data_IF_234113827147
#
_entry.id   IF_234113827147
#
_cell.length_a   1.000
_cell.length_b   1.000
_cell.length_c   1.000
_cell.angle_alpha   90.00
_cell.angle_beta   90.00
_cell.angle_gamma   90.00
#
_symmetry.space_group_name_H-M   'P 1'
#
loop_
_entity.id
_entity.type
_entity.pdbx_description
1 polymer ?
#
# COMPACT_ATOMS: atom_id res chain seq x y z
N UNK A 1 0.36 12.95 -39.65
CA UNK A 1 0.58 13.18 -37.81
C UNK A 1 1.48 12.76 -37.06
N UNK A 2 1.87 13.64 -36.38
CA UNK A 2 3.63 13.92 -35.47
C UNK A 2 3.31 12.55 -34.08
N UNK A 3 4.09 11.86 -34.26
CA UNK A 3 4.11 10.86 -33.27
C UNK A 3 4.66 11.97 -31.94
N UNK A 4 4.02 11.97 -31.22
CA UNK A 4 3.65 12.71 -30.08
C UNK A 4 4.83 12.07 -29.49
N UNK A 5 5.72 12.33 -28.99
CA UNK A 5 6.98 11.51 -27.66
C UNK A 5 6.15 11.00 -26.66
N UNK A 6 6.38 9.58 -26.34
CA UNK A 6 6.05 9.31 -25.09
C UNK A 6 6.16 9.53 -23.69
N UNK A 7 5.36 9.69 -23.01
CA UNK A 7 5.18 10.44 -21.97
C UNK A 7 6.23 9.59 -21.16
N UNK A 8 6.84 9.98 -19.88
CA UNK A 8 8.00 9.99 -19.10
C UNK A 8 7.44 9.73 -17.89
N UNK A 9 7.39 8.59 -17.12
CA UNK A 9 6.92 8.50 -15.93
C UNK A 9 8.02 8.14 -15.12
N UNK A 10 8.09 8.23 -13.47
CA UNK A 10 9.09 8.20 -12.42
C UNK A 10 7.82 7.19 -11.77
N UNK A 11 8.50 6.01 -11.15
CA UNK A 11 7.85 5.52 -10.31
C UNK A 11 9.02 4.99 -9.28
N UNK A 12 8.70 5.74 -8.52
CA UNK A 12 9.16 5.39 -6.91
C UNK A 12 8.53 4.31 -6.01
N UNK A 13 9.23 3.25 -5.53
CA UNK A 13 8.85 1.92 -5.24
C UNK A 13 8.58 1.55 -6.10
N UNK A 14 9.09 1.12 -7.63
CA UNK A 14 8.63 0.65 -8.23
C UNK A 14 8.88 -1.27 -8.02
N UNK A 15 9.27 -1.92 -7.16
CA UNK A 15 9.79 -3.16 -6.76
C UNK A 15 8.39 -3.58 -5.57
N UNK A 16 7.98 -2.52 -5.04
CA UNK A 16 6.87 -3.13 -4.21
C UNK A 16 5.08 -3.33 -4.81
N UNK A 17 4.37 -3.82 -4.45
CA UNK A 17 3.08 -4.47 -4.38
C UNK A 17 2.57 -3.48 -5.92
N UNK A 18 1.67 -2.45 -5.07
CA UNK A 18 1.14 -1.66 -5.57
C UNK A 18 1.92 -0.57 -7.18
N UNK A 19 3.72 -0.37 -6.42
CA UNK A 19 4.37 -0.04 -7.47
C UNK A 19 4.94 -0.66 -8.67
N UNK A 20 4.97 -2.21 -8.68
CA UNK A 20 4.97 -3.01 -9.67
C UNK A 20 3.79 -3.18 -10.49
N UNK A 21 2.48 -3.44 -9.85
CA UNK A 21 1.14 -3.10 -10.78
C UNK A 21 1.32 -1.42 -11.86
N UNK A 22 1.40 -0.71 -10.74
CA UNK A 22 1.25 0.76 -11.40
C UNK A 22 2.66 0.39 -12.69
N UNK A 23 3.54 0.19 -12.21
CA UNK A 23 4.94 0.04 -13.48
C UNK A 23 4.17 -0.73 -15.07
N UNK A 24 3.50 -1.63 -14.67
CA UNK A 24 3.33 -2.76 -15.66
C UNK A 24 2.11 -1.99 -16.83
N UNK A 25 0.94 -1.33 -15.57
CA UNK A 25 -0.20 -0.39 -16.49
C UNK A 25 0.49 0.40 -16.97
N UNK A 26 1.61 1.35 -16.40
CA UNK A 26 2.10 2.35 -17.37
C UNK A 26 3.27 1.52 -18.66
N UNK A 27 3.72 0.15 -18.53
CA UNK A 27 4.38 0.08 -19.97
C UNK A 27 3.42 -0.73 -21.01
N UNK A 28 2.06 -0.75 -20.24
CA UNK A 28 1.04 -1.22 -21.31
C UNK A 28 0.34 0.01 -21.93
N UNK A 29 0.20 1.01 -21.32
CA UNK A 29 -0.22 2.06 -21.99
C UNK A 29 1.17 2.66 -23.06
N UNK A 30 1.79 2.32 -22.87
CA UNK A 30 3.38 2.91 -24.16
C UNK A 30 3.81 3.95 -23.41
N UNK A 31 3.93 4.16 -22.07
CA UNK A 31 4.52 5.13 -21.29
C UNK A 31 6.52 4.53 -21.00
N UNK A 32 7.66 6.01 -21.57
CA UNK A 32 8.65 5.78 -20.76
C UNK A 32 9.16 5.48 -19.29
N UNK A 33 8.98 4.38 -19.24
CA UNK A 33 8.97 4.30 -17.73
C UNK A 33 10.41 4.16 -16.98
N UNK A 34 10.39 4.76 -15.76
CA UNK A 34 11.79 5.05 -15.31
C UNK A 34 11.25 4.71 -13.57
N UNK A 35 11.91 3.09 -13.23
CA UNK A 35 11.67 2.21 -12.15
C UNK A 35 12.51 2.64 -10.88
N UNK A 36 12.21 3.22 -10.10
CA UNK A 36 13.07 3.47 -8.69
C UNK A 36 13.01 2.74 -7.66
N UNK A 37 14.45 2.21 -7.28
CA UNK A 37 14.27 1.29 -5.73
C UNK A 37 15.57 1.30 -5.21
N UNK A 38 15.73 1.22 -4.06
CA UNK A 38 16.68 1.12 -2.93
C UNK A 38 17.62 0.05 -3.71
N UNK A 39 17.18 -1.31 -3.91
CA UNK A 39 18.34 -2.05 -4.47
C UNK A 39 19.25 -1.92 -5.46
N UNK A 40 20.94 -2.39 -5.20
CA UNK A 40 21.53 -1.74 -6.62
C UNK A 40 20.90 -2.78 -8.00
N UNK A 41 20.17 -3.78 -7.71
CA UNK A 41 19.95 -4.46 -9.35
C UNK A 41 18.44 -4.81 -8.76
N UNK A 42 17.93 -4.51 -10.24
CA UNK A 42 16.94 -4.94 -10.50
C UNK A 42 15.88 -6.03 -9.97
N UNK A 43 14.64 -5.61 -8.64
CA UNK A 43 14.15 -6.89 -8.70
C UNK A 43 13.70 -7.67 -9.52
N UNK A 44 13.49 -8.82 -8.94
CA UNK A 44 12.94 -10.34 -9.99
C UNK A 44 11.46 -9.81 -10.85
N UNK A 45 10.52 -9.55 -9.97
CA UNK A 45 8.99 -9.00 -10.47
C UNK A 45 8.56 -7.99 -11.32
N UNK A 46 10.36 -7.04 -11.55
CA UNK A 46 10.71 -6.19 -12.59
C UNK A 46 11.39 -6.59 -14.26
N UNK A 47 11.98 -7.81 -14.41
CA UNK A 47 12.40 -8.45 -14.86
C UNK A 47 10.92 -8.95 -16.00
N UNK A 48 11.79 -8.94 -17.77
CA UNK A 48 10.85 -8.60 -18.88
C UNK A 48 9.87 -7.43 -19.14
N UNK A 49 10.31 -6.76 -18.09
CA UNK A 49 9.61 -5.50 -18.44
C UNK A 49 10.48 -4.33 -19.25
N UNK A 50 10.13 -3.27 -19.72
CA UNK A 50 10.91 -2.29 -20.68
C UNK A 50 10.69 -1.29 -19.87
N UNK A 51 11.70 -1.01 -18.67
CA UNK A 51 11.71 -0.53 -17.82
C UNK A 51 13.20 0.47 -17.58
N UNK A 52 13.37 1.25 -17.27
CA UNK A 52 14.64 1.88 -17.16
C UNK A 52 14.91 1.49 -15.66
N UNK A 53 15.60 0.75 -15.26
CA UNK A 53 15.83 0.66 -13.42
C UNK A 53 17.20 1.56 -12.92
N UNK A 54 16.59 2.64 -12.07
CA UNK A 54 17.42 3.83 -11.50
C UNK A 54 17.39 3.22 -9.92
N UNK A 55 18.58 2.69 -9.73
CA UNK A 55 18.98 2.63 -8.14
C UNK A 55 19.38 3.59 -7.23
N UNK A 56 18.50 4.05 -6.16
CA UNK A 56 19.05 4.89 -4.99
C UNK A 56 18.08 5.02 -3.76
N UNK A 57 18.44 5.79 -2.71
CA UNK A 57 18.40 6.10 -1.69
C UNK A 57 17.75 7.76 -1.35
N UNK A 58 16.10 7.00 -1.52
CA UNK A 58 15.12 8.50 -1.20
C UNK A 58 15.39 9.69 -0.32
N UNK A 59 16.45 9.26 0.50
CA UNK A 59 16.70 9.82 1.79
C UNK A 59 18.08 10.90 1.45
N UNK A 60 18.42 10.74 0.28
CA UNK A 60 19.66 11.13 -0.10
C UNK A 60 19.70 12.42 -0.54
N UNK A 61 20.58 13.88 -0.44
CA UNK A 61 20.21 15.19 -0.81
C UNK A 61 20.52 14.76 -2.44
N UNK A 62 19.59 15.58 -2.76
CA UNK A 62 19.30 15.87 -4.34
C UNK A 62 18.27 14.59 -5.06
N UNK A 63 18.28 13.78 -4.57
CA UNK A 63 17.96 12.25 -5.40
C UNK A 63 16.98 12.40 -5.70
N UNK A 64 15.91 12.82 -5.30
CA UNK A 64 14.25 13.06 -5.68
C UNK A 64 14.82 14.08 -6.94
N UNK A 65 15.87 15.36 -7.03
CA UNK A 65 15.75 16.07 -8.15
C UNK A 65 16.58 15.07 -9.20
N UNK A 66 17.58 14.11 -9.16
CA UNK A 66 18.30 13.93 -10.14
C UNK A 66 16.96 12.57 -11.07
N UNK A 67 16.39 11.98 -9.76
CA UNK A 67 15.11 11.19 -10.70
C UNK A 67 14.01 11.68 -11.81
N UNK A 68 13.73 12.92 -11.07
CA UNK A 68 12.86 13.74 -11.63
C UNK A 68 13.23 14.27 -13.36
N UNK A 69 14.41 14.57 -13.22
CA UNK A 69 14.87 15.28 -14.44
C UNK A 69 14.08 14.63 -15.73
N UNK A 70 13.61 15.46 -16.28
CA UNK A 70 13.26 15.47 -17.96
C UNK A 70 11.79 14.22 -17.25
N UNK A 71 11.19 13.90 -16.36
CA UNK A 71 10.06 13.08 -16.22
C UNK A 71 8.74 14.29 -16.38
N UNK A 72 7.53 13.82 -16.91
CA UNK A 72 6.47 14.16 -17.06
C UNK A 72 5.48 13.83 -15.99
N UNK A 73 5.65 12.80 -15.32
CA UNK A 73 5.03 12.33 -14.21
C UNK A 73 5.81 11.55 -13.21
N UNK A 74 5.50 12.19 -11.90
CA UNK A 74 5.91 10.88 -11.00
C UNK A 74 5.11 9.99 -10.19
N UNK A 75 5.34 8.69 -10.14
CA UNK A 75 4.27 7.94 -8.72
C UNK A 75 4.83 7.31 -7.78
N UNK A 76 4.73 8.61 -6.49
CA UNK A 76 5.48 8.07 -5.13
C UNK A 76 4.61 6.46 -4.96
N UNK A 77 5.25 5.01 -4.65
CA UNK A 77 4.25 4.37 -4.34
C UNK A 77 5.33 3.70 -2.85
N UNK A 78 6.27 4.33 -2.59
CA UNK A 78 7.35 4.26 -1.76
C UNK A 78 7.14 4.66 -0.41
N UNK A 79 6.14 5.87 -0.03
CA UNK A 79 5.78 6.56 1.27
C UNK A 79 6.11 5.72 2.87
N UNK A 80 6.60 6.25 3.45
CA UNK A 80 7.22 5.82 4.72
C UNK A 80 5.99 4.93 5.19
N UNK A 81 5.68 3.47 5.38
CA UNK A 81 5.20 2.54 6.02
C UNK A 81 5.44 1.45 7.67
N UNK A 82 5.66 2.36 8.47
CA UNK A 82 5.85 2.09 9.66
C UNK A 82 5.01 0.76 10.54
N UNK A 83 4.10 0.37 9.79
CA UNK A 83 3.94 -1.24 10.75
C UNK A 83 4.49 -2.27 11.47
N UNK A 84 5.79 -2.27 10.35
CA UNK A 84 6.87 -2.95 11.17
C UNK A 84 7.20 -2.45 12.43
N UNK A 85 7.18 -1.20 12.73
CA UNK A 85 7.64 -0.88 13.83
C UNK A 85 6.79 -1.08 15.70
N UNK A 86 7.16 -1.64 16.09
CA UNK A 86 6.77 -2.82 17.27
C UNK A 86 6.46 -1.20 18.34
N UNK A 87 5.16 -1.29 19.32
CA UNK A 87 5.13 -0.37 20.40
C UNK A 87 5.90 -0.75 21.55
N UNK A 88 7.24 0.26 22.19
CA UNK A 88 7.60 1.71 22.25
C UNK A 88 8.38 1.78 21.20
N UNK A 89 8.51 2.89 20.46
CA UNK A 89 9.32 3.20 19.31
C UNK A 89 10.55 3.16 19.70
N UNK A 90 11.61 2.34 20.11
CA UNK A 90 12.72 2.50 20.81
C UNK A 90 13.82 2.05 20.07
N UNK A 91 13.88 1.88 18.47
CA UNK A 91 15.03 2.31 17.98
C UNK A 91 15.43 3.65 17.86
N UNK A 92 16.34 3.83 18.14
CA UNK A 92 17.55 4.85 18.82
C UNK A 92 17.37 6.33 17.56
N UNK A 93 16.59 6.97 17.58
CA UNK A 93 17.27 7.77 16.51
C UNK A 93 16.40 8.48 15.09
N UNK A 94 15.57 7.28 15.11
CA UNK A 94 14.19 7.58 13.93
C UNK A 94 12.90 7.47 13.83
N UNK A 95 12.53 8.82 14.11
CA UNK A 95 11.23 9.48 14.41
C UNK A 95 10.43 9.19 13.27
N UNK A 96 9.51 8.46 12.59
CA UNK A 96 8.57 8.29 11.46
C UNK A 96 8.15 8.72 11.21
N UNK A 97 7.82 10.36 11.71
CA UNK A 97 6.96 10.85 11.43
C UNK A 97 7.76 12.48 10.85
N UNK A 98 8.74 12.65 11.86
CA UNK A 98 9.84 13.64 11.57
C UNK A 98 10.44 13.39 9.91
N UNK A 99 11.05 11.62 9.88
CA UNK A 99 11.19 11.23 8.32
C UNK A 99 10.50 11.27 7.32
N UNK A 100 9.01 10.97 7.47
CA UNK A 100 7.95 11.30 6.46
C UNK A 100 7.98 12.74 6.44
N UNK A 101 7.58 13.67 7.19
CA UNK A 101 8.25 14.61 6.86
C UNK A 101 9.23 15.21 5.57
N UNK A 102 10.30 15.29 6.54
CA UNK A 102 11.20 15.19 5.39
C UNK A 102 11.46 14.97 4.31
N UNK A 103 11.27 13.64 4.11
CA UNK A 103 11.10 13.14 2.73
C UNK A 103 9.90 13.62 1.46
N UNK A 104 8.89 14.28 2.49
CA UNK A 104 7.84 14.65 1.46
C UNK A 104 7.93 16.07 1.28
N UNK A 105 8.82 16.58 1.79
CA UNK A 105 9.35 18.02 1.16
C UNK A 105 10.23 17.99 0.59
N UNK A 106 11.18 17.49 0.37
CA UNK A 106 12.05 17.19 -0.85
C UNK A 106 11.50 16.35 -1.88
N UNK A 107 10.47 15.66 -1.68
CA UNK A 107 9.57 14.84 -2.91
C UNK A 107 9.06 16.50 -3.61
N UNK A 108 8.56 17.20 -2.88
CA UNK A 108 7.67 18.34 -3.38
C UNK A 108 8.55 19.15 -3.76
N UNK A 109 9.41 19.59 -3.29
CA UNK A 109 10.53 20.37 -3.69
C UNK A 109 10.73 20.16 -5.43
N UNK A 110 11.31 19.03 -5.55
CA UNK A 110 11.70 18.47 -7.06
C UNK A 110 10.26 18.03 -7.67
N UNK A 111 9.28 17.66 -7.41
CA UNK A 111 8.03 18.54 -7.99
C UNK A 111 7.73 19.72 -8.36
N UNK A 112 7.97 20.63 -7.72
CA UNK A 112 7.78 22.31 -7.48
C UNK A 112 9.15 22.60 -8.96
N UNK A 113 10.27 22.33 -8.54
CA UNK A 113 11.28 22.48 -9.78
C UNK A 113 11.67 21.93 -11.00
N UNK A 114 10.94 20.97 -11.60
CA UNK A 114 10.68 20.02 -12.42
C UNK A 114 9.09 20.17 -12.94
N UNK A 115 8.39 20.83 -12.28
CA UNK A 115 6.58 21.23 -12.92
C UNK A 115 5.98 20.04 -13.30
N UNK A 116 6.46 18.38 -12.12
CA UNK A 116 6.32 17.24 -12.66
C UNK A 116 4.61 17.18 -12.21
N UNK A 117 3.63 16.13 -12.88
CA UNK A 117 2.38 15.91 -12.40
C UNK A 117 3.14 14.85 -11.28
N UNK A 118 1.80 14.28 -10.16
CA UNK A 118 2.33 13.00 -9.06
C UNK A 118 1.17 12.83 -8.94
N UNK A 119 1.31 11.56 -8.60
CA UNK A 119 0.27 10.78 -8.47
C UNK A 119 1.01 9.64 -6.95
N UNK A 120 0.51 9.79 -5.66
CA UNK A 120 0.41 9.48 -4.34
C UNK A 120 -0.25 8.52 -4.29
N UNK A 121 0.69 7.19 -3.51
CA UNK A 121 -0.22 5.91 -3.64
C UNK A 121 -0.11 6.23 -1.68
N UNK A 122 -1.89 6.72 -1.75
CA UNK A 122 -1.75 6.73 -0.20
C UNK A 122 -2.29 5.51 0.91
N UNK A 123 -3.16 5.68 1.53
CA UNK A 123 -3.67 4.58 2.28
C UNK A 123 -5.58 5.00 2.85
N UNK A 124 -6.19 4.00 2.72
CA UNK A 124 -7.57 4.05 3.19
C UNK A 124 -7.68 5.07 5.07
N UNK A 125 -6.79 4.93 5.92
CA UNK A 125 -6.65 5.15 6.75
C UNK A 125 -7.33 6.61 6.88
N UNK A 126 -6.60 7.27 6.46
CA UNK A 126 -6.98 8.74 5.99
C UNK A 126 -7.88 9.20 6.50
N UNK A 127 -9.28 8.24 5.46
CA UNK A 127 -10.23 8.10 4.95
C UNK A 127 -11.52 7.99 6.34
N UNK A 128 -10.85 7.40 7.10
CA UNK A 128 -11.68 6.62 8.16
C UNK A 128 -12.59 7.85 8.87
N UNK A 129 -14.09 7.48 8.96
CA UNK A 129 -14.88 8.39 9.35
C UNK A 129 -15.54 7.22 10.98
N UNK A 130 -14.89 7.28 11.98
CA UNK A 130 -15.85 6.61 13.02
C UNK A 130 -17.17 7.11 13.21
N UNK A 131 -18.19 5.88 13.08
CA UNK A 131 -19.96 6.63 13.29
C UNK A 131 -20.06 6.59 15.12
N UNK A 132 -19.62 5.57 15.34
CA UNK A 132 -20.24 5.26 17.02
C UNK A 132 -19.26 6.06 18.32
N UNK A 133 -19.52 5.95 19.31
CA UNK A 133 -18.70 6.81 20.15
C UNK A 133 -17.45 5.50 20.83
N UNK A 134 -17.89 4.77 20.93
CA UNK A 134 -16.49 3.23 20.79
C UNK A 134 -16.01 3.15 19.66
N UNK A 135 -16.31 3.36 18.29
CA UNK A 135 -15.36 3.52 17.20
C UNK A 135 -14.49 4.90 16.79
N UNK A 136 -15.07 6.11 17.45
CA UNK A 136 -14.24 7.01 17.80
C UNK A 136 -12.74 6.82 19.34
N UNK A 137 -13.53 6.09 20.40
CA UNK A 137 -12.38 5.82 20.85
C UNK A 137 -11.66 4.77 20.98
N UNK A 138 -11.68 3.97 20.12
CA UNK A 138 -10.76 2.78 19.60
C UNK A 138 -10.19 3.16 18.51
N UNK A 139 -10.30 4.15 17.66
CA UNK A 139 -9.23 4.77 16.40
C UNK A 139 -8.85 5.10 17.16
N UNK A 140 -9.13 6.67 18.06
CA UNK A 140 -8.34 7.34 18.58
C UNK A 140 -7.24 6.65 19.83
N UNK A 141 -7.51 5.45 20.39
CA UNK A 141 -6.39 4.46 20.88
C UNK A 141 -5.54 4.24 19.64
N UNK A 142 -5.76 3.68 19.00
CA UNK A 142 -5.11 3.24 17.55
C UNK A 142 -4.08 4.12 17.23
N UNK A 143 -4.44 5.39 16.98
CA UNK A 143 -3.91 6.44 16.15
C UNK A 143 -2.80 6.81 17.57
N UNK A 144 -2.72 6.71 18.52
CA UNK A 144 -1.97 7.21 19.69
C UNK A 144 -1.19 6.17 19.88
N UNK A 145 -1.09 4.81 19.66
CA UNK A 145 -0.41 3.52 19.64
C UNK A 145 0.31 3.49 18.14
N UNK A 146 -0.18 3.82 17.50
CA UNK A 146 1.10 3.63 16.50
C UNK A 146 1.23 4.73 15.16
N UNK A 147 2.59 4.94 14.77
CA UNK A 147 2.80 6.40 14.08
C UNK A 147 2.44 6.14 12.99
N UNK A 148 1.77 5.06 11.96
CA UNK A 148 1.68 5.08 10.68
C UNK A 148 0.13 5.87 10.42
N UNK A 149 -0.64 6.26 11.19
CA UNK A 149 -1.83 6.99 11.27
C UNK A 149 -1.75 8.33 10.66
N UNK A 150 -0.69 8.70 11.54
CA UNK A 150 -0.03 10.25 11.80
C UNK A 150 1.32 10.57 10.76
N UNK A 151 1.47 9.53 9.98
CA UNK A 151 2.66 9.32 9.09
C UNK A 151 1.90 9.68 7.68
N UNK A 152 1.09 9.26 7.42
CA UNK A 152 0.04 9.25 6.27
C UNK A 152 -0.85 10.48 6.05
N UNK A 153 -1.41 10.34 7.32
CA UNK A 153 -2.37 11.77 7.56
C UNK A 153 -1.30 13.26 6.96
N UNK A 154 -0.50 13.01 7.83
CA UNK A 154 1.05 14.42 7.41
C UNK A 154 1.29 14.12 5.71
N UNK A 155 1.77 12.83 5.30
CA UNK A 155 1.93 13.28 3.95
C UNK A 155 1.16 13.45 2.92
N UNK A 156 -0.42 13.30 3.08
CA UNK A 156 -1.74 13.29 2.13
C UNK A 156 -1.75 14.47 2.80
N UNK A 157 -1.72 15.62 3.50
CA UNK A 157 -1.87 16.83 3.83
C UNK A 157 -0.77 17.79 3.04
N UNK A 158 0.15 17.31 3.25
CA UNK A 158 1.52 18.02 2.55
C UNK A 158 0.57 18.25 0.78
N UNK A 159 0.83 16.79 0.35
CA UNK A 159 0.38 16.55 -1.20
C UNK A 159 -1.05 17.37 -0.98
N UNK A 160 -1.90 17.40 -0.38
CA UNK A 160 -3.37 18.37 -0.52
C UNK A 160 -2.93 20.34 -0.66
N UNK A 161 -2.00 20.37 0.07
CA UNK A 161 -1.56 21.52 0.23
C UNK A 161 -0.88 22.11 -1.63
N UNK A 162 0.57 20.97 -1.87
CA UNK A 162 0.84 21.33 -3.05
C UNK A 162 -0.21 21.50 -4.06
N UNK A 163 -1.67 20.75 -3.97
CA UNK A 163 -2.48 20.31 -4.86
C UNK A 163 -3.04 21.82 -4.78
N UNK A 164 -3.27 22.46 -4.05
CA UNK A 164 -4.03 23.80 -3.88
C UNK A 164 -3.07 24.97 -4.40
N UNK A 165 -1.87 24.41 -4.22
CA UNK A 165 -0.63 25.49 -4.86
C UNK A 165 -0.76 25.32 -6.56
N UNK A 166 -0.97 24.56 -7.04
CA UNK A 166 -1.30 24.20 -8.22
C UNK A 166 -0.68 23.07 -9.35
N UNK A 167 0.21 22.26 -7.69
CA UNK A 167 0.66 20.83 -8.58
C UNK A 167 -0.71 19.90 -8.94
N UNK A 168 -0.70 19.47 -10.08
CA UNK A 168 -1.29 18.20 -10.49
C UNK A 168 -0.93 17.09 -9.69
N UNK A 169 -1.59 16.72 -8.06
CA UNK A 169 -1.84 15.76 -7.55
C UNK A 169 -2.75 14.77 -7.55
N UNK A 170 -2.49 13.63 -7.53
CA UNK A 170 -3.65 12.50 -7.71
C UNK A 170 -3.40 12.01 -6.50
N UNK A 171 -4.29 11.65 -5.39
CA UNK A 171 -3.88 11.05 -4.50
C UNK A 171 -5.08 9.69 -4.13
N UNK A 172 -4.23 8.57 -4.20
CA UNK A 172 -4.94 7.33 -4.47
C UNK A 172 -4.52 6.56 -2.95
N UNK A 173 -5.92 6.33 -2.21
CA UNK A 173 -6.37 5.63 -1.16
C UNK A 173 -6.80 4.23 -0.85
N UNK A 174 -5.95 3.58 -1.67
CA UNK A 174 -6.80 2.19 -1.55
C UNK A 174 -6.59 1.54 -0.11
N UNK A 175 -7.53 0.52 -0.25
CA UNK A 175 -8.05 -0.46 1.25
C UNK A 175 -6.94 -1.72 1.26
N UNK A 176 -7.33 -3.21 1.04
CA UNK A 176 -6.22 -4.18 1.45
C UNK A 176 -6.22 -4.91 -0.06
N UNK A 177 -4.97 -4.39 -0.20
CA UNK A 177 -4.64 -4.99 -1.87
C UNK A 177 -3.99 -6.14 -1.87
N UNK A 178 -4.56 -7.02 -2.63
CA UNK A 178 -4.44 -8.63 -3.07
C UNK A 178 -4.01 -8.57 -4.63
N UNK A 179 -3.26 -9.49 -5.01
CA UNK A 179 -3.20 -9.88 -6.49
C UNK A 179 -1.42 -10.29 -6.18
N UNK A 180 -0.79 -10.55 -7.78
CA UNK A 180 -0.19 -11.03 -8.17
C UNK A 180 0.80 -9.76 -7.88
N UNK A 181 2.53 -10.21 -8.01
CA UNK A 181 3.72 -9.48 -8.37
C UNK A 181 4.33 -8.88 -6.68
N UNK A 182 3.53 -9.56 -5.48
CA UNK A 182 4.28 -8.92 -4.29
C UNK A 182 5.60 -9.61 -3.78
N UNK A 183 6.39 -8.95 -3.73
CA UNK A 183 7.82 -9.03 -3.25
C UNK A 183 7.90 -8.91 -1.80
N UNK A 184 7.17 -8.78 -1.02
CA UNK A 184 7.25 -8.55 0.57
C UNK A 184 7.85 -10.19 1.29
N UNK A 185 8.38 -9.65 2.48
CA UNK A 185 8.59 -10.98 2.89
C UNK A 185 7.90 -11.71 3.17
N UNK A 186 7.80 -13.31 3.01
CA UNK A 186 6.74 -14.29 2.91
C UNK A 186 6.05 -13.97 4.49
N UNK A 187 7.39 -13.85 5.65
CA UNK A 187 6.09 -13.63 7.00
C UNK A 187 5.44 -12.77 6.89
N UNK A 188 5.13 -11.54 5.76
CA UNK A 188 4.27 -10.66 5.80
C UNK A 188 3.06 -11.17 4.55
N UNK A 189 2.49 -11.84 4.45
CA UNK A 189 2.22 -12.34 3.08
C UNK A 189 0.87 -13.23 3.74
N UNK A 190 -0.01 -12.67 3.61
CA UNK A 190 -1.57 -13.52 4.63
C UNK A 190 -1.42 -14.85 3.17
N UNK A 191 -1.59 -14.87 2.16
CA UNK A 191 -2.27 -15.59 1.23
C UNK A 191 -0.48 -17.08 1.23
N UNK A 192 0.56 -17.15 1.22
CA UNK A 192 1.37 -18.41 1.44
C UNK A 192 1.21 -18.55 3.10
N UNK A 193 0.84 -17.82 4.11
CA UNK A 193 0.91 -17.81 5.73
C UNK A 193 -0.54 -18.95 5.63
N UNK A 194 -1.80 -18.46 4.44
CA UNK A 194 -2.46 -19.61 5.04
C UNK A 194 -2.58 -20.89 4.35
N UNK A 195 -1.91 -20.91 3.28
CA UNK A 195 -1.69 -21.97 2.55
C UNK A 195 -0.78 -22.37 3.27
N UNK A 196 0.20 -22.48 4.20
CA UNK A 196 1.12 -23.54 4.74
C UNK A 196 0.52 -23.73 6.22
N UNK A 197 -0.80 -23.12 6.56
CA UNK A 197 -1.85 -23.63 7.71
C UNK A 197 -0.95 -22.79 9.19
N UNK A 198 0.33 -21.79 9.06
CA UNK A 198 0.44 -20.76 9.64
C UNK A 198 -0.45 -19.74 10.46
N UNK A 199 -1.74 -19.65 9.94
CA UNK A 199 -2.56 -18.50 10.74
C UNK A 199 -3.33 -19.88 11.15
N UNK A 200 -3.64 -19.69 12.43
CA UNK A 200 -4.53 -20.68 13.14
C UNK A 200 -6.09 -20.56 13.33
N UNK A 201 -5.99 -19.27 12.77
CA UNK A 201 -7.51 -18.60 13.42
C UNK A 201 -7.60 -17.14 12.30
N UNK A 202 -9.18 -17.23 11.91
CA UNK A 202 -9.78 -16.13 11.17
C UNK A 202 -9.89 -14.77 12.38
N UNK A 203 -9.84 -13.87 11.99
CA UNK A 203 -10.17 -12.89 13.20
C UNK A 203 -11.20 -12.27 12.72
N UNK A 204 -12.69 -12.40 13.59
CA UNK A 204 -13.53 -12.30 13.48
C UNK A 204 -14.41 -10.30 13.06
N UNK A 205 -14.13 -9.63 11.57
CA UNK A 205 -14.17 -8.46 10.83
C UNK A 205 -14.15 -8.75 9.82
N UNK A 206 -14.68 -7.35 9.28
CA UNK A 206 -15.08 -7.39 7.92
C UNK A 206 -13.59 -6.65 7.43
N UNK A 207 -13.51 -6.56 6.18
CA UNK A 207 -12.15 -6.51 5.03
C UNK A 207 -12.41 -5.99 3.86
N UNK A 208 -12.39 -4.58 3.74
CA UNK A 208 -12.54 -4.04 2.27
C UNK A 208 -11.30 -4.69 1.29
N UNK A 209 -11.34 -5.33 0.27
CA UNK A 209 -10.59 -5.60 -0.62
C UNK A 209 -10.41 -5.38 -1.98
N UNK A 210 -9.24 -4.94 -2.55
CA UNK A 210 -9.10 -4.50 -4.20
C UNK A 210 -8.01 -5.43 -4.61
N UNK A 211 -8.28 -5.49 -5.51
CA UNK A 211 -6.70 -5.38 -6.74
C UNK A 211 -5.63 -4.50 -7.12
N UNK A 212 -4.52 -4.98 -7.01
CA UNK A 212 -3.58 -4.22 -7.24
C UNK A 212 -3.56 -3.58 -8.49
N UNK A 213 -3.79 -4.18 -9.69
CA UNK A 213 -4.22 -4.62 -10.82
C UNK A 213 -5.27 -3.29 -11.31
N UNK A 214 -6.28 -2.79 -10.35
CA UNK A 214 -7.62 -2.38 -10.44
C UNK A 214 -7.51 -0.90 -10.05
N UNK A 215 -6.12 -0.61 -8.62
CA UNK A 215 -5.55 0.12 -7.99
C UNK A 215 -5.03 0.78 -9.27
N UNK A 216 -4.17 0.34 -10.26
CA UNK A 216 -3.00 0.67 -11.05
C UNK A 216 -4.06 1.42 -12.13
N UNK A 217 -5.03 0.69 -12.29
CA UNK A 217 -5.85 1.26 -13.37
C UNK A 217 -6.82 2.50 -12.87
N UNK A 218 -7.47 2.46 -11.99
CA UNK A 218 -7.84 4.01 -11.15
C UNK A 218 -6.81 4.77 -10.82
N UNK A 219 -5.51 5.29 -10.70
CA UNK A 219 -4.39 6.02 -10.81
C UNK A 219 -4.05 6.47 -11.70
N UNK A 220 -4.44 5.88 -12.98
CA UNK A 220 -3.95 6.17 -14.38
C UNK A 220 -5.26 7.08 -15.12
N UNK A 221 -6.76 6.30 -14.87
CA UNK A 221 -7.69 7.20 -15.11
C UNK A 221 -7.78 8.39 -14.53
N UNK A 222 -7.59 8.42 -13.20
CA UNK A 222 -7.57 9.50 -12.18
C UNK A 222 -6.30 11.05 -12.87
N UNK A 223 -5.31 9.76 -13.52
CA UNK A 223 -4.87 11.23 -14.05
C UNK A 223 -4.75 11.41 -15.39
N UNK A 224 -5.75 10.63 -16.21
CA UNK A 224 -6.42 10.96 -17.05
C UNK A 224 -7.35 11.85 -17.45
N UNK A 225 -8.05 11.38 -16.41
CA UNK A 225 -9.85 12.54 -15.71
C UNK A 225 -9.49 13.89 -14.74
N UNK A 226 -7.80 14.42 -14.57
CA UNK A 226 -7.53 15.25 -13.91
C UNK A 226 -8.22 15.41 -12.37
N UNK A 227 -8.50 14.07 -11.85
CA UNK A 227 -8.97 14.12 -10.54
C UNK A 227 -7.90 15.03 -9.77
N UNK A 228 -7.85 15.78 -9.89
CA UNK A 228 -6.64 16.27 -8.60
C UNK A 228 -7.06 17.48 -7.71
N UNK A 229 -6.10 16.78 -6.37
CA UNK A 229 -6.66 17.84 -5.34
C UNK A 229 -7.38 17.03 -4.30
N UNK A 230 -7.94 16.15 -4.15
CA UNK A 230 -8.83 15.23 -4.03
C UNK A 230 -8.77 13.70 -3.64
N UNK A 231 -8.85 13.16 -2.31
CA UNK A 231 -8.45 12.12 -1.71
C UNK A 231 -8.92 10.75 -2.21
N UNK A 232 -8.96 9.92 -3.36
CA UNK A 232 -9.74 8.85 -3.70
C UNK A 232 -9.55 7.70 -3.06
N UNK A 233 -10.36 7.23 -2.70
CA UNK A 233 -10.57 6.21 -1.63
C UNK A 233 -10.79 4.51 -3.28
N UNK A 234 -10.23 4.13 -2.70
CA UNK A 234 -10.25 3.07 -4.19
C UNK A 234 -10.49 1.22 -3.07
N UNK A 235 -11.60 1.04 -3.08
CA UNK A 235 -11.88 -0.03 -2.46
C UNK A 235 -12.62 -0.65 -3.69
N UNK A 236 -13.12 -2.15 -3.13
CA UNK A 236 -14.08 -3.33 -4.14
C UNK A 236 -15.08 -4.10 -3.44
N UNK A 237 -14.33 -4.70 -2.63
CA UNK A 237 -15.51 -5.81 -2.15
C UNK A 237 -15.16 -5.08 -0.37
N UNK A 238 -16.16 -6.18 0.09
CA UNK A 238 -16.61 -6.45 1.55
C UNK A 238 -16.77 -7.67 1.43
N UNK A 239 -15.59 -8.13 2.84
CA UNK A 239 -15.35 -9.91 2.88
C UNK A 239 -15.25 -10.18 4.04
N UNK A 240 -16.04 -10.36 5.04
CA UNK A 240 -15.57 -11.15 6.30
C UNK A 240 -14.00 -11.95 6.22
N UNK A 241 -12.90 -11.65 7.07
CA UNK A 241 -11.71 -12.17 7.07
C UNK A 241 -11.89 -13.81 6.98
N UNK A 242 -13.07 -14.23 7.54
CA UNK A 242 -13.72 -15.73 7.51
C UNK A 242 -13.73 -16.20 6.23
N UNK A 243 -14.92 -15.23 5.16
CA UNK A 243 -14.77 -15.63 3.66
C UNK A 243 -13.94 -15.65 3.00
N UNK A 244 -13.02 -14.69 3.24
CA UNK A 244 -11.50 -14.31 2.56
C UNK A 244 -10.85 -15.23 2.74
N UNK A 245 -10.45 -15.89 3.97
CA UNK A 245 -9.45 -17.11 4.30
C UNK A 245 -10.36 -18.43 3.76
N UNK A 246 -11.60 -18.79 3.68
CA UNK A 246 -11.81 -19.86 2.90
C UNK A 246 -11.76 -19.81 1.52
N UNK A 247 -11.92 -18.92 0.88
CA UNK A 247 -11.77 -18.56 -0.69
C UNK A 247 -10.45 -19.01 -0.93
N UNK A 248 -9.47 -18.27 -0.32
CA UNK A 248 -7.94 -18.45 -0.32
C UNK A 248 -7.48 -20.17 -0.41
N UNK A 249 -8.14 -20.32 0.96
CA UNK A 249 -7.71 -21.71 1.07
C UNK A 249 -8.33 -22.91 0.05
N UNK A 250 -9.31 -22.67 -0.17
CA UNK A 250 -10.56 -23.30 -1.81
C UNK A 250 -9.27 -23.39 -2.90
N UNK A 251 -8.98 -22.17 -3.50
CA UNK A 251 -8.27 -21.85 -4.85
C UNK A 251 -7.03 -22.51 -4.25
N UNK A 252 -6.66 -22.29 -3.06
CA UNK A 252 -4.81 -23.14 -3.03
C UNK A 252 -5.06 -24.43 -2.66
N UNK A 253 -6.36 -25.07 -2.84
CA UNK A 253 -6.39 -26.10 -2.16
C UNK A 253 -5.49 -26.67 -0.34
N UNK A 254 -5.72 -25.91 0.25
CA UNK A 254 -5.59 -25.85 1.57
C UNK A 254 -6.82 -26.06 2.59
N UNK A 255 -6.72 -26.62 4.02
CA UNK A 255 -7.92 -25.87 4.86
C UNK A 255 -7.39 -24.89 5.42
N UNK A 256 -8.63 -24.39 5.44
CA UNK A 256 -9.49 -23.03 6.12
C UNK A 256 -8.53 -23.20 7.71
N UNK A 257 -8.29 -21.76 7.95
CA UNK A 257 -8.60 -22.28 9.71
C UNK A 257 -9.83 -22.70 11.09
N UNK A 258 -9.12 -23.80 11.73
CA UNK A 258 -11.10 -23.67 11.92
C UNK A 258 -11.20 -23.09 13.14
N UNK A 259 -10.62 -21.98 13.63
CA UNK A 259 -11.06 -21.05 14.31
C UNK A 259 -11.58 -19.80 14.35
N UNK A 260 -12.32 -18.99 14.97
CA UNK A 260 -12.45 -17.74 14.15
C UNK A 260 -12.68 -17.26 15.70
N UNK A 261 -12.28 -16.19 16.06
CA UNK A 261 -11.47 -15.71 17.33
C UNK A 261 -11.86 -14.12 16.87
N UNK A 262 -12.55 -13.44 18.21
CA UNK A 262 -12.92 -11.84 18.42
C UNK A 262 -11.46 -11.07 18.42
N UNK A 263 -12.05 -10.21 17.86
CA UNK A 263 -10.60 -8.82 17.26
C UNK A 263 -10.42 -8.35 18.39
N UNK A 264 -11.15 -8.19 19.64
CA UNK A 264 -10.52 -7.72 20.75
C UNK A 264 -9.44 -8.39 21.91
N UNK A 265 -9.60 -9.62 21.75
CA UNK A 265 -9.05 -10.82 22.34
C UNK A 265 -8.17 -11.21 21.01
N UNK A 266 -8.37 -10.84 19.74
CA UNK A 266 -6.92 -11.52 19.11
C UNK A 266 -5.98 -10.22 19.56
N UNK A 267 -6.04 -9.08 19.23
CA UNK A 267 -5.47 -7.72 19.64
C UNK A 267 -4.76 -7.69 20.99
N UNK A 268 -5.63 -8.53 21.68
CA UNK A 268 -4.81 -8.39 23.27
C UNK A 268 -3.83 -9.56 23.39
N UNK A 269 -3.90 -10.47 22.37
CA UNK A 269 -3.16 -11.75 22.72
C UNK A 269 -1.77 -11.29 21.59
N UNK A 270 -2.24 -10.54 20.66
CA UNK A 270 -0.97 -9.64 19.91
C UNK A 270 0.32 -9.09 20.89
N UNK A 271 -0.14 -8.12 21.34
CA UNK A 271 0.22 -7.30 21.84
C UNK A 271 0.92 -7.71 23.31
N UNK A 272 0.48 -8.87 24.04
CA UNK A 272 0.70 -9.54 24.96
C UNK A 272 1.98 -10.67 24.72
N UNK A 273 2.05 -11.27 23.31
CA UNK A 273 3.14 -11.56 22.67
C UNK A 273 4.12 -10.87 22.45
N UNK A 274 4.07 -9.83 21.77
CA UNK A 274 5.14 -8.68 21.17
C UNK A 274 5.42 -8.34 22.44
N UNK A 275 5.08 -7.71 23.57
CA UNK A 275 5.59 -8.10 24.76
C UNK A 275 6.43 -8.93 25.49
N UNK A 276 6.29 -10.37 24.90
CA UNK A 276 6.51 -11.28 25.74
C UNK A 276 8.50 -11.63 24.92
N UNK A 277 7.61 -10.98 23.56
CA UNK A 277 8.97 -11.72 22.49
C UNK A 277 9.60 -10.08 22.50
N UNK A 278 9.67 -9.56 22.68
CA UNK A 278 10.73 -8.16 23.09
C UNK A 278 11.36 -8.56 24.40
N UNK A 279 10.86 -8.51 25.26
CA UNK A 279 11.38 -9.08 26.73
C UNK A 279 12.65 -10.22 26.40
N UNK A 280 12.53 -11.40 25.77
CA UNK A 280 13.81 -12.14 25.14
C UNK A 280 14.32 -11.63 23.82
N UNK A 281 13.87 -10.62 23.55
CA UNK A 281 15.04 -10.10 22.22
C UNK A 281 14.83 -11.06 21.00
N UNK A 282 13.47 -11.23 20.42
CA UNK A 282 12.82 -11.83 19.79
C UNK A 282 11.81 -11.10 18.92
N UNK A 283 11.66 -10.95 17.28
CA UNK A 283 10.06 -10.48 16.92
C UNK A 283 9.45 -11.35 16.59
N UNK A 284 8.00 -10.91 17.21
CA UNK A 284 6.95 -11.24 16.57
C UNK A 284 6.17 -11.52 15.05
N UNK A 285 6.10 -12.54 14.62
CA UNK A 285 5.36 -12.90 12.96
C UNK A 285 4.30 -12.22 12.87
N UNK A 286 3.57 -12.15 13.71
CA UNK A 286 2.07 -11.22 13.73
C UNK A 286 2.00 -10.19 14.53
N UNK A 287 2.75 -8.49 14.32
CA UNK A 287 2.32 -7.55 14.89
C UNK A 287 1.07 -6.93 14.87
N UNK A 288 0.78 -6.89 16.21
CA UNK A 288 -0.21 -6.21 16.60
C UNK A 288 -0.98 -4.80 15.54
N UNK A 289 0.49 -4.03 15.22
CA UNK A 289 -0.08 -2.89 13.82
C UNK A 289 -0.81 -3.78 12.84
N UNK A 290 -0.13 -4.76 12.27
CA UNK A 290 -1.14 -5.30 11.24
C UNK A 290 -2.30 -6.03 11.78
N UNK A 291 -2.78 -6.54 12.70
CA UNK A 291 -3.79 -6.57 13.02
C UNK A 291 -5.00 -5.68 13.29
N UNK A 292 -4.62 -4.88 13.96
CA UNK A 292 -5.29 -3.00 14.53
C UNK A 292 -5.68 -2.93 13.30
N UNK A 293 -5.02 -2.44 11.89
CA UNK A 293 -4.98 -1.69 10.56
C UNK A 293 -6.30 -2.39 10.34
N UNK A 294 -6.39 -3.89 10.41
CA UNK A 294 -7.21 -4.26 9.74
C UNK A 294 -8.62 -4.40 9.92
N UNK A 295 -8.52 -4.34 11.62
CA UNK A 295 -9.86 -3.72 12.45
C UNK A 295 -10.72 -2.37 12.03
N UNK A 296 -9.62 -1.42 11.39
CA UNK A 296 -10.18 -0.21 10.64
C UNK A 296 -11.39 -0.69 9.27
N UNK A 297 -11.23 -1.50 8.95
CA UNK A 297 -11.76 -1.79 7.96
C UNK A 297 -13.81 -1.05 7.82
N UNK A 298 -14.21 -2.05 8.88
CA UNK A 298 -15.46 -1.51 9.31
C UNK A 298 -16.12 -0.18 9.22
N UNK A 299 -15.26 0.63 9.82
CA UNK A 299 -15.34 2.27 9.58
C UNK A 299 -15.06 2.72 7.58
N UNK A 300 -14.85 1.83 6.92
CA UNK A 300 -14.67 2.28 5.81
C UNK A 300 -16.31 3.11 5.00
N UNK A 301 -15.96 4.52 4.62
CA UNK A 301 -17.24 4.44 4.03
C UNK A 301 -17.17 3.99 2.14
N UNK A 302 -17.97 3.10 1.94
CA UNK A 302 -17.51 2.85 0.35
C UNK A 302 -18.22 3.67 -0.68
N UNK A 303 -17.03 4.01 -1.60
CA UNK A 303 -17.32 5.41 -2.33
C UNK A 303 -17.83 4.74 -3.60
N UNK A 304 -18.23 5.34 -4.48
CA UNK A 304 -18.57 4.74 -6.47
C UNK A 304 -17.12 5.47 -7.00
N UNK A 305 -15.97 5.45 -6.35
CA UNK A 305 -14.36 6.31 -6.78
C UNK A 305 -14.41 5.21 -7.82
N UNK A 306 -14.22 4.29 -7.86
CA UNK A 306 -13.65 3.33 -8.74
C UNK A 306 -15.10 3.35 -10.42
N UNK A 307 -16.00 3.18 -10.07
CA UNK A 307 -17.41 3.52 -10.98
C UNK A 307 -17.15 4.74 -11.62
N UNK A 308 -17.24 6.21 -11.09
CA UNK A 308 -16.71 6.90 -12.05
C UNK A 308 -15.81 6.99 -12.40
N UNK A 309 -14.70 6.40 -11.87
CA UNK A 309 -13.49 6.80 -12.71
C UNK A 309 -12.94 5.50 -14.08
N UNK A 310 -14.58 4.78 -14.08
CA UNK A 310 -14.53 3.87 -15.24
C UNK A 310 -13.97 2.55 -14.72
N UNK A 311 -13.53 2.20 -13.96
CA UNK A 311 -12.70 0.94 -13.54
C UNK A 311 -14.06 -0.12 -13.21
N UNK A 312 -13.97 -0.83 -13.37
CA UNK A 312 -14.79 -2.54 -13.59
C UNK A 312 -13.69 -3.35 -12.57
N UNK A 313 -14.21 -3.48 -10.89
CA UNK A 313 -13.18 -4.52 -10.30
C UNK A 313 -13.15 -6.00 -10.61
N UNK A 314 -11.80 -6.45 -10.73
CA UNK A 314 -11.62 -8.02 -11.14
C UNK A 314 -12.34 -9.04 -10.02
N UNK A 315 -13.28 -10.11 -10.48
CA UNK A 315 -13.51 -10.63 -9.33
C UNK A 315 -12.86 -10.99 -8.71
N UNK A 316 -13.12 -11.57 -6.93
CA UNK A 316 -11.88 -11.35 -5.93
C UNK A 316 -11.50 -12.75 -6.41
N UNK A 317 -12.49 -13.80 -6.80
CA UNK A 317 -11.90 -15.37 -6.79
C UNK A 317 -10.37 -15.10 -7.93
N UNK A 318 -10.54 -14.23 -9.18
CA UNK A 318 -9.79 -13.99 -9.90
C UNK A 318 -8.08 -13.60 -9.75
N UNK A 319 -8.44 -12.44 -8.89
CA UNK A 319 -7.17 -11.77 -7.54
C UNK A 319 -6.65 -12.91 -6.95
N UNK A 320 -7.51 -13.70 -6.15
CA UNK A 320 -6.63 -14.50 -5.79
C UNK A 320 -6.22 -15.74 -6.31
N UNK A 321 -6.50 -16.39 -7.25
CA UNK A 321 -5.75 -17.36 -7.97
C UNK A 321 -4.78 -16.55 -8.89
N UNK A 322 -4.68 -15.66 -9.43
CA UNK A 322 -3.17 -14.63 -9.91
C UNK A 322 -2.61 -14.85 -8.60
N UNK A 323 -2.79 -13.87 -7.40
CA UNK A 323 -1.82 -13.90 -6.58
C UNK A 323 -0.97 -15.36 -5.77
N UNK A 324 -1.44 -16.60 -5.63
CA UNK A 324 -1.67 -17.60 -5.35
C UNK A 324 -0.76 -18.30 -6.73
N UNK A 325 -0.72 -18.13 -7.82
CA UNK A 325 -0.09 -18.60 -9.00
C UNK A 325 1.27 -17.43 -8.95
N UNK A 326 1.09 -16.36 -8.66
CA UNK A 326 2.58 -15.87 -8.34
C UNK A 326 3.14 -16.44 -7.46
N UNK A 327 2.72 -16.37 -6.18
CA UNK A 327 3.37 -16.73 -4.84
C UNK A 327 3.88 -18.33 -4.92
N UNK A 328 3.34 -19.33 -5.55
CA UNK A 328 3.76 -20.34 -6.27
C UNK A 328 5.01 -20.17 -6.88
N UNK A 329 5.10 -19.58 -8.28
CA UNK A 329 6.51 -19.19 -9.06
C UNK A 329 7.32 -18.23 -8.40
N UNK A 330 7.32 -17.90 -6.72
CA UNK A 330 8.44 -17.49 -6.21
C UNK A 330 8.86 -18.08 -5.46
N UNK A 331 8.02 -19.47 -4.96
CA UNK A 331 8.66 -20.38 -3.89
C UNK A 331 8.17 -19.69 -2.57
N UNK A 332 7.04 -19.14 -2.29
CA UNK A 332 6.35 -18.97 -0.90
C UNK A 332 5.49 -19.77 -0.79
N UNK A 333 4.89 -20.18 -1.44
CA UNK A 333 4.11 -21.79 -1.09
C UNK A 333 3.94 -22.79 -2.79
#
# INVERSE_FOLDING_TARGET
>A
MGRRSPVKALVIGAAGHLGNAIVRALVDRNYQVTAAGRRTLPPANLSGLKVRYVAGDAEAPGQFDKWMAGQDLVVDAAAPYPLEVSFPVSEAGKDPVAYAERRTRRLLDAVYKHKTRVAYVGSFVTQVRPGTSVQRFQHQMMRLAHPYFEVKELIESHILDASRRGVPAVIANPTYCLGPWDLHDRQLCTIPLLLSGEIPSAIGQMLNVIDVRDVATAVLAALDTERYGEPIQMGAYDVSTAELYSLICQLGDAAPPRFSTETTLALAGAYAMELMLDAIGEKTRLPAGGMMMASMFDYIVHGHELQQLGVTPRPLSETIADAISWYRKIGYC
#
